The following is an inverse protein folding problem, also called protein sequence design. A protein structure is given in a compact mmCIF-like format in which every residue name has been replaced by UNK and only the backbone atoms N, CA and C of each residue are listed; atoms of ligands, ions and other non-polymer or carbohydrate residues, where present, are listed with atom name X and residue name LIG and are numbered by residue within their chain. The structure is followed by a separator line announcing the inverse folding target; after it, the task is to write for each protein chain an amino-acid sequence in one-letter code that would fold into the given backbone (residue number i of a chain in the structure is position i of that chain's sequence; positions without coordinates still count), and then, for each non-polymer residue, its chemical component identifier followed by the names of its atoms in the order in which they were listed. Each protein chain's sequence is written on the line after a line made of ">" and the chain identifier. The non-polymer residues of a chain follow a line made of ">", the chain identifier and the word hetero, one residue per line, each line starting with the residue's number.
data_IF_330173621035
#
_entry.id   IF_330173621035
#
_cell.length_a   1.000
_cell.length_b   1.000
_cell.length_c   1.000
_cell.angle_alpha   90.00
_cell.angle_beta   90.00
_cell.angle_gamma   90.00
#
_symmetry.space_group_name_H-M   'P 1'
#
loop_
_entity.id
_entity.type
_entity.pdbx_description
1 polymer ?
#
# COMPACT_ATOMS: atom_id res chain seq x y z
N UNK A 1 28.30 -7.17 -27.79
CA UNK A 1 26.55 -6.70 -26.92
C UNK A 1 27.83 -6.60 -25.59
N UNK A 2 27.40 -5.49 -24.58
CA UNK A 2 27.68 -5.43 -23.46
C UNK A 2 26.92 -6.78 -22.59
N UNK A 3 27.69 -7.32 -21.85
CA UNK A 3 27.30 -8.49 -20.80
C UNK A 3 26.26 -8.49 -20.09
N UNK A 4 26.65 -7.28 -19.45
CA UNK A 4 25.90 -6.58 -18.31
C UNK A 4 24.11 -6.48 -18.49
N UNK A 5 23.57 -6.25 -20.28
CA UNK A 5 22.45 -5.22 -20.01
C UNK A 5 21.35 -6.79 -20.56
N UNK A 6 21.80 -7.70 -20.69
CA UNK A 6 21.92 -8.72 -20.90
C UNK A 6 21.08 -9.56 -20.36
N UNK A 7 22.19 -9.98 -18.71
CA UNK A 7 22.17 -10.18 -17.84
C UNK A 7 21.06 -9.67 -16.73
N UNK A 8 20.69 -8.38 -16.81
CA UNK A 8 19.50 -7.75 -16.50
C UNK A 8 18.30 -8.03 -16.92
N UNK A 9 18.03 -8.02 -18.15
CA UNK A 9 17.19 -8.20 -18.98
C UNK A 9 16.64 -9.83 -18.57
N UNK A 10 17.70 -11.12 -18.83
CA UNK A 10 17.09 -12.27 -18.18
C UNK A 10 16.82 -12.54 -16.68
N UNK A 11 17.43 -11.83 -15.86
CA UNK A 11 16.96 -11.70 -14.34
C UNK A 11 15.39 -11.46 -14.26
N UNK A 12 15.03 -10.31 -15.19
CA UNK A 12 13.43 -9.50 -14.77
C UNK A 12 12.48 -10.60 -15.79
N UNK A 13 12.93 -11.05 -16.93
CA UNK A 13 12.01 -11.99 -17.58
C UNK A 13 11.83 -13.36 -16.50
N UNK A 14 12.84 -13.80 -16.22
CA UNK A 14 12.82 -15.20 -15.22
C UNK A 14 12.04 -14.60 -13.83
N UNK A 15 12.24 -13.61 -13.41
CA UNK A 15 11.34 -12.87 -12.15
C UNK A 15 9.78 -13.08 -12.48
N UNK A 16 9.24 -12.36 -13.77
CA UNK A 16 8.14 -12.07 -13.90
C UNK A 16 7.56 -13.58 -14.48
N UNK A 17 8.16 -14.48 -15.04
CA UNK A 17 7.41 -15.92 -15.09
C UNK A 17 7.62 -16.66 -13.56
N UNK A 18 8.21 -16.23 -12.53
CA UNK A 18 8.07 -17.19 -11.41
C UNK A 18 6.84 -15.94 -10.39
N UNK A 19 6.82 -14.99 -10.59
CA UNK A 19 6.09 -14.09 -10.24
C UNK A 19 4.61 -14.20 -10.22
N UNK A 20 3.90 -14.96 -11.29
CA UNK A 20 2.54 -15.51 -12.14
C UNK A 20 2.84 -16.78 -12.42
N UNK A 21 2.17 -18.06 -11.41
CA UNK A 21 2.43 -19.18 -11.97
C UNK A 21 1.16 -19.79 -12.72
N UNK A 22 -0.09 -18.89 -12.17
CA UNK A 22 -1.33 -18.83 -13.50
C UNK A 22 -1.17 -18.71 -14.72
N UNK A 23 -0.92 -17.51 -14.92
CA UNK A 23 0.15 -16.99 -16.13
C UNK A 23 0.63 -18.05 -16.66
N UNK A 24 2.17 -18.31 -16.10
CA UNK A 24 3.02 -19.49 -16.35
C UNK A 24 2.02 -20.52 -16.84
N UNK A 25 1.30 -21.63 -16.35
CA UNK A 25 0.91 -22.55 -16.61
C UNK A 25 -0.25 -22.39 -17.59
N UNK A 26 -1.06 -21.41 -17.71
CA UNK A 26 -1.82 -20.85 -18.89
C UNK A 26 -0.54 -20.61 -19.94
N UNK A 27 0.27 -19.91 -20.20
CA UNK A 27 1.38 -19.85 -21.09
C UNK A 27 1.37 -21.30 -22.07
N UNK A 28 1.37 -22.01 -21.68
CA UNK A 28 1.49 -23.81 -22.12
C UNK A 28 0.88 -23.88 -23.33
N UNK A 29 -0.93 -23.60 -23.36
CA UNK A 29 -1.23 -23.21 -24.59
C UNK A 29 -1.07 -22.44 -25.77
N UNK A 30 0.11 -21.43 -25.24
CA UNK A 30 0.61 -20.64 -26.44
C UNK A 30 1.47 -20.99 -27.53
N UNK A 31 1.93 -22.40 -26.62
CA UNK A 31 3.49 -23.10 -27.22
C UNK A 31 2.41 -24.44 -28.37
N UNK A 32 1.14 -24.51 -28.60
CA UNK A 32 0.55 -25.21 -29.54
C UNK A 32 0.42 -24.89 -30.49
N UNK A 33 1.04 -26.27 -31.38
CA UNK A 33 1.38 -26.04 -32.97
C UNK A 33 0.08 -24.84 -33.56
N UNK A 34 -1.21 -25.11 -33.12
CA UNK A 34 -2.16 -24.48 -33.98
C UNK A 34 -2.13 -22.98 -33.29
N UNK A 35 -1.32 -22.35 -32.51
CA UNK A 35 -1.76 -20.97 -32.05
C UNK A 35 -0.40 -20.69 -32.10
N UNK A 36 0.95 -21.26 -32.26
CA UNK A 36 1.94 -20.92 -32.11
C UNK A 36 2.54 -19.48 -33.20
N UNK A 37 1.79 -19.62 -34.50
CA UNK A 37 2.53 -18.63 -35.13
C UNK A 37 1.73 -17.15 -34.82
N UNK A 38 0.16 -16.84 -34.33
CA UNK A 38 -0.49 -16.18 -33.72
C UNK A 38 0.67 -15.85 -32.69
N UNK A 39 0.69 -16.40 -31.95
CA UNK A 39 1.68 -16.09 -30.34
C UNK A 39 3.22 -15.62 -30.97
N UNK A 40 4.09 -15.50 -31.94
CA UNK A 40 5.12 -15.10 -32.17
C UNK A 40 4.62 -13.80 -32.89
N UNK A 41 3.65 -13.77 -33.69
CA UNK A 41 3.22 -12.37 -34.34
C UNK A 41 2.96 -11.29 -33.30
N UNK A 42 2.31 -12.11 -31.85
CA UNK A 42 2.19 -11.04 -30.56
C UNK A 42 3.22 -10.95 -30.27
N UNK A 43 4.15 -11.84 -30.25
CA UNK A 43 5.61 -11.43 -29.23
C UNK A 43 6.32 -10.21 -30.43
N UNK A 44 6.11 -10.55 -31.70
CA UNK A 44 6.85 -9.46 -32.44
C UNK A 44 6.43 -8.16 -32.19
N UNK A 45 5.42 -7.82 -31.92
CA UNK A 45 4.29 -6.36 -31.70
C UNK A 45 5.23 -6.19 -30.41
N UNK A 46 4.91 -7.02 -29.37
CA UNK A 46 5.07 -6.82 -28.57
C UNK A 46 6.59 -5.93 -27.85
N UNK A 47 7.34 -6.90 -29.01
CA UNK A 47 8.69 -6.38 -29.01
C UNK A 47 8.77 -5.20 -29.41
N UNK A 48 8.39 -4.84 -30.64
CA UNK A 48 8.49 -3.75 -31.07
C UNK A 48 7.73 -2.05 -30.34
N UNK A 49 6.71 -2.30 -29.46
CA UNK A 49 6.27 -1.47 -28.72
C UNK A 49 6.68 -0.89 -27.49
N UNK A 50 7.60 -2.63 -27.02
CA UNK A 50 8.27 -2.48 -25.50
C UNK A 50 9.47 -1.22 -25.51
N UNK A 51 9.63 -0.75 -24.72
CA UNK A 51 10.55 0.24 -23.90
C UNK A 51 12.27 -0.70 -23.68
N UNK A 52 12.78 -1.08 -24.46
CA UNK A 52 13.93 -2.35 -24.08
C UNK A 52 15.13 -1.76 -24.94
N UNK A 53 16.54 -2.15 -24.00
CA UNK A 53 17.80 -1.68 -25.06
C UNK A 53 17.33 -2.35 -26.62
N UNK A 54 17.96 -1.20 -27.16
CA UNK A 54 18.22 -1.28 -28.42
C UNK A 54 18.64 -3.03 -28.60
N UNK A 55 19.61 -3.67 -28.36
CA UNK A 55 20.52 -4.40 -28.63
C UNK A 55 19.56 -5.82 -27.80
N UNK A 56 18.76 -6.03 -27.26
CA UNK A 56 18.06 -6.50 -26.66
C UNK A 56 16.66 -6.58 -27.47
N UNK A 57 16.15 -5.54 -28.06
CA UNK A 57 14.96 -5.80 -29.15
C UNK A 57 15.65 -6.19 -30.63
N UNK A 58 16.65 -6.11 -31.27
CA UNK A 58 16.86 -6.20 -32.50
C UNK A 58 17.06 -8.04 -32.19
N UNK A 59 18.07 -8.06 -31.46
CA UNK A 59 17.89 -10.12 -30.66
C UNK A 59 16.93 -10.76 -31.14
N UNK A 60 15.78 -10.09 -30.02
CA UNK A 60 14.36 -10.96 -30.00
C UNK A 60 14.08 -10.80 -31.42
N UNK A 61 13.70 -9.49 -31.90
CA UNK A 61 13.42 -9.40 -33.15
C UNK A 61 13.92 -10.05 -34.46
N UNK A 62 15.24 -10.63 -34.62
CA UNK A 62 15.66 -11.02 -35.50
C UNK A 62 15.62 -12.82 -35.13
N UNK A 63 15.05 -13.45 -34.03
CA UNK A 63 14.92 -14.61 -33.41
C UNK A 63 13.63 -14.75 -33.82
N UNK A 64 12.51 -14.16 -34.13
CA UNK A 64 11.25 -14.42 -34.62
C UNK A 64 10.73 -14.22 -36.16
N UNK A 65 11.44 -12.82 -36.58
CA UNK A 65 10.98 -12.55 -37.82
C UNK A 65 12.03 -13.62 -39.21
N UNK A 66 13.18 -14.45 -38.85
CA UNK A 66 14.09 -14.43 -39.84
C UNK A 66 14.68 -15.48 -39.47
N UNK A 67 14.62 -17.18 -40.18
CA UNK A 67 13.66 -17.20 -40.77
C UNK A 67 12.55 -17.10 -40.15
N UNK A 68 10.78 -16.57 -40.42
CA UNK A 68 9.97 -17.22 -39.26
C UNK A 68 9.58 -18.54 -38.84
N UNK A 69 9.77 -18.86 -37.59
CA UNK A 69 9.45 -20.13 -36.58
C UNK A 69 8.18 -20.18 -37.22
N UNK A 70 7.88 -21.67 -37.26
CA UNK A 70 7.20 -22.33 -37.08
C UNK A 70 6.46 -22.82 -36.00
N UNK A 71 7.38 -23.60 -35.16
CA UNK A 71 7.39 -24.69 -34.38
C UNK A 71 8.77 -24.05 -33.34
N UNK A 72 8.49 -24.62 -32.08
CA UNK A 72 9.57 -23.70 -31.09
C UNK A 72 10.76 -24.33 -31.54
N UNK A 73 10.93 -25.84 -32.24
CA UNK A 73 12.47 -26.41 -32.41
C UNK A 73 12.93 -25.73 -33.55
N UNK A 74 12.28 -24.53 -34.32
CA UNK A 74 13.08 -23.37 -35.48
C UNK A 74 13.53 -22.60 -35.07
N UNK A 75 13.44 -21.86 -33.41
CA UNK A 75 14.07 -21.05 -32.86
C UNK A 75 15.58 -21.32 -32.74
N UNK A 76 16.38 -20.48 -32.53
CA UNK A 76 18.09 -20.56 -32.25
C UNK A 76 17.83 -20.40 -30.71
N UNK A 77 18.18 -21.99 -30.71
CA UNK A 77 18.58 -22.01 -29.39
C UNK A 77 19.21 -21.35 -28.57
N UNK A 78 20.46 -21.54 -28.92
CA UNK A 78 21.56 -20.99 -28.13
C UNK A 78 21.33 -19.15 -28.12
N UNK A 79 21.05 -18.86 -28.95
CA UNK A 79 20.46 -17.26 -28.60
C UNK A 79 19.56 -17.16 -28.04
N UNK A 80 18.18 -17.67 -27.74
CA UNK A 80 16.97 -17.58 -27.21
C UNK A 80 17.41 -18.14 -25.53
N UNK A 81 18.52 -19.09 -25.00
CA UNK A 81 18.56 -19.07 -24.21
C UNK A 81 19.54 -17.96 -23.27
N UNK A 82 20.28 -17.63 -24.35
CA UNK A 82 21.13 -16.24 -23.95
C UNK A 82 21.17 -15.12 -23.21
N UNK A 83 19.21 -14.82 -24.06
CA UNK A 83 18.46 -13.63 -23.47
C UNK A 83 17.77 -14.30 -22.71
N UNK A 84 16.83 -15.41 -22.50
CA UNK A 84 16.03 -15.51 -21.60
C UNK A 84 16.88 -16.50 -20.55
N UNK A 85 18.08 -17.03 -20.18
CA UNK A 85 18.21 -18.01 -19.67
C UNK A 85 17.83 -19.72 -19.67
N UNK A 86 16.25 -19.33 -20.53
CA UNK A 86 15.68 -20.40 -20.00
C UNK A 86 15.77 -21.77 -21.26
N UNK A 87 15.57 -22.94 -21.26
CA UNK A 87 15.48 -23.47 -22.77
C UNK A 87 14.22 -23.20 -23.71
N UNK A 88 13.96 -23.41 -24.97
CA UNK A 88 13.33 -22.87 -25.93
C UNK A 88 12.00 -22.88 -25.83
N UNK A 89 11.06 -23.68 -25.26
CA UNK A 89 9.46 -23.40 -24.87
C UNK A 89 10.13 -22.89 -23.40
N UNK A 90 10.78 -22.67 -22.38
CA UNK A 90 10.32 -21.85 -21.41
C UNK A 90 10.40 -20.62 -21.72
N UNK A 91 11.12 -20.19 -22.46
CA UNK A 91 12.21 -18.90 -22.75
C UNK A 91 11.21 -18.09 -23.69
N UNK A 92 10.26 -18.73 -24.45
CA UNK A 92 9.18 -17.90 -25.24
C UNK A 92 7.91 -17.93 -24.21
N UNK A 93 7.65 -19.40 -23.46
CA UNK A 93 6.85 -19.28 -22.24
C UNK A 93 7.00 -17.96 -21.33
N UNK A 94 8.21 -17.45 -20.85
CA UNK A 94 8.84 -16.83 -20.02
C UNK A 94 8.76 -15.07 -20.77
N UNK A 95 8.61 -14.98 -22.09
CA UNK A 95 8.58 -14.14 -22.61
C UNK A 95 7.04 -13.44 -23.41
N UNK A 96 6.08 -14.65 -23.35
CA UNK A 96 4.90 -14.16 -23.29
C UNK A 96 4.01 -13.85 -21.87
N UNK A 97 4.52 -14.21 -20.71
CA UNK A 97 4.40 -13.71 -19.59
C UNK A 97 4.90 -12.11 -19.28
N UNK A 98 6.04 -12.05 -19.77
CA UNK A 98 6.95 -11.00 -19.32
C UNK A 98 5.56 -9.73 -20.60
N UNK A 99 5.50 -10.00 -21.59
CA UNK A 99 4.91 -9.41 -22.12
C UNK A 99 3.19 -9.30 -22.58
N UNK A 100 3.09 -9.69 -21.04
CA UNK A 100 1.63 -9.83 -20.84
C UNK A 100 0.45 -10.67 -21.98
N UNK A 101 1.57 -11.78 -22.70
CA UNK A 101 0.44 -12.63 -23.93
C UNK A 101 -0.56 -13.10 -23.28
N UNK A 102 -0.31 -13.69 -22.33
CA UNK A 102 -1.64 -14.32 -21.56
C UNK A 102 -2.49 -13.80 -20.53
N UNK A 103 -3.64 -13.51 -20.74
CA UNK A 103 -4.65 -12.59 -19.89
C UNK A 103 -4.37 -12.68 -18.81
N UNK A 104 -3.95 -12.00 -17.95
CA UNK A 104 -4.49 -12.60 -16.24
C UNK A 104 -5.43 -12.73 -16.17
N UNK A 105 -5.81 -13.89 -14.74
CA UNK A 105 -7.22 -14.34 -14.91
C UNK A 105 -8.01 -12.84 -13.99
N UNK A 106 -9.31 -12.92 -14.97
CA UNK A 106 -9.81 -12.04 -14.51
C UNK A 106 -10.19 -11.31 -13.01
N UNK A 107 -9.47 -10.57 -12.34
CA UNK A 107 -9.53 -10.35 -10.86
C UNK A 107 -11.06 -10.17 -10.65
N UNK A 108 -11.16 -11.11 -9.11
CA UNK A 108 -12.70 -10.72 -9.29
C UNK A 108 -13.54 -10.24 -8.62
N UNK A 109 -12.19 -8.52 -8.12
CA UNK A 109 -13.08 -7.74 -7.77
C UNK A 109 -12.71 -6.53 -8.92
N UNK A 110 -13.67 -5.62 -9.33
CA UNK A 110 -13.59 -4.59 -9.98
C UNK A 110 -12.24 -3.63 -9.95
N UNK A 111 -11.73 -2.98 -10.43
CA UNK A 111 -10.72 -2.21 -10.47
C UNK A 111 -10.63 -0.74 -11.09
N UNK A 112 -10.92 0.33 -10.30
CA UNK A 112 -10.88 1.42 -10.86
C UNK A 112 -9.89 2.14 -12.16
N UNK A 113 -10.17 2.22 -12.92
CA UNK A 113 -9.08 2.78 -14.72
C UNK A 113 -9.03 4.33 -14.05
N UNK A 114 -9.35 5.22 -13.29
CA UNK A 114 -8.67 6.46 -13.42
C UNK A 114 -7.63 6.73 -12.88
N UNK A 115 -6.53 7.70 -13.61
CA UNK A 115 -5.60 8.18 -13.38
C UNK A 115 -5.22 8.75 -12.09
N UNK A 116 -3.87 8.86 -11.59
CA UNK A 116 -3.74 9.95 -10.39
C UNK A 116 -3.46 11.28 -10.89
N UNK A 117 -3.64 11.65 -11.93
CA UNK A 117 -4.19 12.70 -12.37
C UNK A 117 -5.26 13.45 -12.05
N UNK A 118 -5.91 12.59 -12.66
CA UNK A 118 -7.88 12.46 -12.61
C UNK A 118 -8.62 12.69 -11.10
N UNK A 119 -7.40 11.48 -10.36
CA UNK A 119 -7.68 11.20 -8.82
C UNK A 119 -7.14 12.72 -8.28
N UNK A 120 -6.01 13.52 -8.70
CA UNK A 120 -5.60 14.57 -7.81
C UNK A 120 -6.60 16.18 -8.21
N UNK A 121 -7.29 15.95 -9.60
CA UNK A 121 -7.75 17.45 -9.81
C UNK A 121 -9.47 16.66 -9.31
N UNK A 122 -9.90 15.56 -8.88
CA UNK A 122 -11.38 15.83 -8.22
C UNK A 122 -10.92 15.76 -6.74
N UNK A 123 -9.86 15.63 -5.80
CA UNK A 123 -9.73 15.65 -4.97
C UNK A 123 -9.26 17.27 -4.23
N UNK A 124 -8.93 17.84 -5.44
CA UNK A 124 -8.36 19.14 -4.96
C UNK A 124 -10.06 19.69 -5.13
N UNK A 125 -10.96 19.36 -5.64
CA UNK A 125 -11.71 20.11 -5.80
C UNK A 125 -13.29 19.56 -4.78
N UNK A 126 -12.70 18.05 -3.81
CA UNK A 126 -13.43 17.70 -3.00
C UNK A 126 -13.46 18.43 -1.33
N UNK A 127 -14.14 18.77 -0.28
CA UNK A 127 -13.87 19.17 0.61
C UNK A 127 -14.10 17.48 1.55
N UNK A 128 -14.56 16.37 1.01
CA UNK A 128 -14.61 14.93 1.72
C UNK A 128 -13.74 14.20 0.56
N UNK A 129 -12.84 13.67 0.69
CA UNK A 129 -11.90 12.64 -0.06
C UNK A 129 -12.80 11.69 -0.33
N UNK A 130 -13.50 10.94 0.58
CA UNK A 130 -14.54 9.79 0.10
C UNK A 130 -15.69 9.93 -0.64
N UNK A 131 -16.30 10.75 -1.45
CA UNK A 131 -16.90 11.38 -2.09
C UNK A 131 -16.38 11.11 -3.52
N UNK A 132 -14.80 10.92 -3.80
CA UNK A 132 -14.63 10.39 -5.01
C UNK A 132 -14.76 9.37 -5.23
N UNK A 133 -15.62 8.58 -3.88
CA UNK A 133 -16.48 7.22 -4.07
C UNK A 133 -17.59 7.16 -5.32
N UNK A 134 -17.96 8.48 -5.67
CA UNK A 134 -19.45 8.73 -6.46
C UNK A 134 -19.07 9.40 -7.92
N UNK A 135 -17.07 9.75 -8.12
CA UNK A 135 -17.00 10.30 -9.47
C UNK A 135 -15.96 9.17 -9.97
N UNK A 136 -16.16 7.72 -9.05
CA UNK A 136 -15.27 6.60 -9.96
C UNK A 136 -16.46 5.54 -10.67
N UNK A 137 -15.70 4.54 -11.63
CA UNK A 137 -16.57 3.69 -12.17
C UNK A 137 -16.92 2.72 -11.20
N UNK A 138 -15.52 2.09 -10.40
CA UNK A 138 -15.90 1.70 -9.51
C UNK A 138 -15.87 2.10 -7.76
N UNK A 139 -16.31 1.80 -6.89
CA UNK A 139 -16.53 2.29 -5.25
C UNK A 139 -15.76 1.10 -4.90
N UNK A 140 -14.16 1.47 -4.31
CA UNK A 140 -14.11 0.46 -3.91
C UNK A 140 -12.90 0.94 -2.38
N UNK A 141 -13.03 0.19 -1.26
CA UNK A 141 -12.20 0.85 -0.15
C UNK A 141 -11.84 -0.43 0.39
N UNK A 142 -9.86 -0.06 0.95
CA UNK A 142 -9.22 -0.80 2.06
C UNK A 142 -9.37 0.24 2.94
N UNK A 143 -9.66 -0.35 4.13
CA UNK A 143 -9.60 -0.02 5.91
C UNK A 143 -8.12 -1.05 6.54
N UNK A 144 -6.99 -0.13 6.66
CA UNK A 144 -6.20 -1.20 7.13
C UNK A 144 -6.19 -0.44 8.88
N UNK A 145 -5.72 -1.22 9.59
CA UNK A 145 -6.12 -1.26 11.32
C UNK A 145 -7.46 -0.69 11.75
N UNK A 146 -8.72 -1.57 11.22
CA UNK A 146 -10.03 -0.76 10.75
C UNK A 146 -11.29 -1.04 12.78
N UNK A 147 -9.88 -1.74 13.41
CA UNK A 147 -10.43 -1.69 14.99
C UNK A 147 -11.86 -2.40 15.15
N UNK A 148 -12.47 -1.14 15.93
CA UNK A 148 -13.44 -1.61 15.98
C UNK A 148 -15.07 -1.33 14.72
N UNK A 149 -14.50 -1.02 13.71
CA UNK A 149 -15.58 -1.30 11.78
C UNK A 149 -16.39 0.23 12.20
N UNK A 150 -16.17 0.78 13.31
CA UNK A 150 -17.11 2.36 12.76
C UNK A 150 -17.01 3.00 11.86
N UNK A 151 -16.05 3.65 11.52
CA UNK A 151 -15.14 3.70 10.14
C UNK A 151 -16.50 3.21 8.57
N UNK A 152 -16.21 1.69 8.88
CA UNK A 152 -16.43 0.62 7.80
C UNK A 152 -18.12 1.12 7.99
N UNK A 153 -18.32 1.19 9.27
CA UNK A 153 -20.00 1.67 9.03
C UNK A 153 -19.96 2.67 8.68
N UNK A 154 -19.73 3.95 9.21
CA UNK A 154 -20.33 4.95 8.65
C UNK A 154 -20.25 5.37 6.62
N UNK A 155 -19.29 4.91 6.39
CA UNK A 155 -19.06 4.62 5.00
C UNK A 155 -19.94 3.94 4.35
N UNK A 156 -20.46 2.65 4.81
CA UNK A 156 -21.45 2.03 4.06
C UNK A 156 -22.57 2.98 4.32
N UNK A 157 -23.19 3.59 5.22
CA UNK A 157 -24.43 4.65 5.65
C UNK A 157 -24.23 5.39 4.80
N UNK A 158 -23.14 6.22 4.52
CA UNK A 158 -23.52 7.15 4.01
C UNK A 158 -23.29 7.06 1.98
N UNK A 159 -22.46 6.21 2.13
CA UNK A 159 -22.53 5.61 0.08
C UNK A 159 -23.21 4.60 -0.57
N UNK A 160 -23.61 4.02 0.57
CA UNK A 160 -24.21 2.42 0.08
C UNK A 160 -25.38 2.40 -0.92
N UNK A 161 -26.44 3.32 -0.08
CA UNK A 161 -27.77 3.05 -0.82
C UNK A 161 -27.96 3.85 -2.20
N UNK A 162 -26.90 5.26 -2.12
CA UNK A 162 -26.52 5.99 -3.42
C UNK A 162 -25.92 5.20 -4.88
N UNK A 163 -24.72 4.14 -4.27
CA UNK A 163 -24.40 3.10 -5.23
C UNK A 163 -25.07 2.28 -5.43
N UNK A 164 -25.89 1.67 -4.69
CA UNK A 164 -26.94 0.68 -4.66
C UNK A 164 -27.96 0.96 -5.73
N UNK A 165 -28.27 2.20 -5.41
CA UNK A 165 -29.66 2.85 -6.65
C UNK A 165 -28.99 3.30 -7.81
N UNK A 166 -27.68 3.18 -7.95
CA UNK A 166 -27.25 3.45 -9.09
C UNK A 166 -26.56 2.57 -9.96
N UNK A 167 -26.97 1.37 -9.59
CA UNK A 167 -26.86 -0.60 -9.59
C UNK A 167 -24.94 -0.41 -9.86
N UNK A 168 -24.16 0.44 -9.12
CA UNK A 168 -22.84 0.66 -8.94
C UNK A 168 -21.94 -0.52 -7.67
N UNK A 169 -21.42 -1.33 -7.66
CA UNK A 169 -21.01 -2.26 -6.98
C UNK A 169 -19.79 -1.61 -5.54
N UNK A 170 -20.28 -1.59 -4.42
CA UNK A 170 -19.99 -1.04 -3.57
C UNK A 170 -18.72 -2.06 -2.52
N UNK A 171 -17.67 -1.77 -2.80
CA UNK A 171 -16.64 -3.03 -1.88
C UNK A 171 -16.40 -2.37 -0.84
N UNK A 172 -15.87 -3.19 0.64
CA UNK A 172 -15.24 -2.73 1.66
C UNK A 172 -14.64 -3.71 2.39
N UNK A 173 -13.38 -3.76 2.31
CA UNK A 173 -12.75 -4.82 2.32
C UNK A 173 -11.63 -4.23 4.19
N UNK A 174 -12.01 -4.55 5.13
CA UNK A 174 -11.43 -4.39 6.31
C UNK A 174 -10.34 -5.70 6.93
N UNK A 175 -9.06 -5.20 7.33
CA UNK A 175 -8.11 -5.72 8.03
C UNK A 175 -7.59 -4.92 9.31
N UNK A 176 -7.51 -6.15 10.23
CA UNK A 176 -7.08 -5.90 11.27
C UNK A 176 -5.89 -6.93 12.25
N UNK A 177 -4.82 -6.41 13.06
CA UNK A 177 -3.90 -7.66 13.30
C UNK A 177 -4.84 -7.83 14.83
N UNK A 178 -5.54 -7.56 15.28
CA UNK A 178 -6.18 -7.79 17.05
C UNK A 178 -7.15 -9.55 15.95
N UNK A 179 -7.20 -10.34 16.90
CA UNK A 179 -7.38 -11.26 16.68
C UNK A 179 -9.02 -10.97 17.57
N UNK A 180 -10.44 -11.28 16.63
CA UNK A 180 -11.59 -11.51 17.16
C UNK A 180 -11.48 -11.93 18.51
N UNK A 181 -11.20 -12.95 18.68
CA UNK A 181 -11.28 -14.01 19.75
C UNK A 181 -9.86 -13.75 20.86
N UNK A 182 -8.95 -13.20 20.48
CA UNK A 182 -8.14 -12.49 21.83
C UNK A 182 -8.82 -11.97 22.79
N UNK A 183 -8.46 -11.76 23.54
CA UNK A 183 -8.30 -11.61 25.10
C UNK A 183 -8.03 -9.73 25.15
N UNK A 184 -6.81 -9.46 24.52
CA UNK A 184 -5.93 -8.69 24.68
C UNK A 184 -5.57 -7.26 23.28
N UNK A 185 -7.42 -7.42 22.84
CA UNK A 185 -7.51 -5.84 21.97
C UNK A 185 -8.60 -5.06 22.43
N UNK A 186 -8.96 -5.50 24.08
CA UNK A 186 -10.33 -4.30 24.64
C UNK A 186 -11.38 -3.55 23.74
N UNK A 187 -11.18 -2.23 24.02
CA UNK A 187 -12.46 -1.57 23.44
C UNK A 187 -11.73 -1.20 21.47
N UNK A 188 -10.76 -1.94 21.03
CA UNK A 188 -10.01 -2.12 20.36
C UNK A 188 -11.22 -3.08 19.04
N UNK A 189 -11.28 -3.96 19.97
CA UNK A 189 -11.44 -4.80 19.17
C UNK A 189 -13.16 -4.67 17.99
N UNK A 190 -13.10 -5.70 16.35
CA UNK A 190 -14.21 -5.01 15.59
C UNK A 190 -15.60 -5.96 16.54
N UNK A 191 -16.15 -5.01 16.82
CA UNK A 191 -17.55 -4.89 17.63
C UNK A 191 -18.94 -5.86 16.78
N UNK A 192 -19.17 -7.05 17.10
CA UNK A 192 -19.50 -8.41 16.97
C UNK A 192 -20.68 -7.72 16.35
N UNK A 193 -21.79 -7.07 16.97
CA UNK A 193 -22.92 -5.98 16.33
C UNK A 193 -22.86 -5.62 15.12
N UNK A 194 -22.05 -4.72 15.03
CA UNK A 194 -21.63 -4.07 13.93
C UNK A 194 -21.17 -4.46 12.69
N UNK A 195 -20.00 -5.72 12.49
CA UNK A 195 -19.61 -6.64 12.33
C UNK A 195 -20.93 -7.52 11.40
N UNK A 196 -21.88 -7.84 12.42
CA UNK A 196 -23.01 -8.41 11.46
C UNK A 196 -23.78 -7.52 10.95
N UNK A 197 -23.73 -6.27 11.21
CA UNK A 197 -24.93 -5.23 10.68
C UNK A 197 -24.23 -5.18 8.98
N UNK A 198 -22.73 -4.75 9.35
CA UNK A 198 -22.35 -4.94 7.79
C UNK A 198 -22.14 -6.45 6.97
N UNK A 199 -21.53 -7.48 7.72
CA UNK A 199 -22.44 -8.46 6.93
C UNK A 199 -23.59 -9.15 5.99
N UNK A 200 -24.60 -7.99 6.69
CA UNK A 200 -25.68 -8.18 6.53
C UNK A 200 -26.21 -7.31 5.83
N UNK A 201 -25.69 -6.09 5.00
CA UNK A 201 -25.80 -5.08 4.36
C UNK A 201 -25.63 -5.76 2.81
N UNK A 202 -26.82 -5.60 2.18
CA UNK A 202 -27.12 -6.22 0.58
C UNK A 202 -26.36 -5.00 -0.46
N UNK A 203 -26.17 -3.74 0.38
CA UNK A 203 -25.87 -2.65 -0.79
C UNK A 203 -24.14 -2.71 -0.85
N UNK A 204 -23.19 -3.62 0.05
CA UNK A 204 -22.26 -3.36 0.11
C UNK A 204 -21.49 -4.50 0.11
N UNK A 205 -20.67 -5.06 -0.36
CA UNK A 205 -19.70 -6.34 -0.44
C UNK A 205 -18.48 -6.14 0.32
N UNK A 206 -18.79 -6.43 1.12
CA UNK A 206 -18.35 -6.44 3.20
C UNK A 206 -17.39 -7.62 3.22
N UNK A 207 -16.40 -7.14 3.64
CA UNK A 207 -15.50 -8.35 4.12
C UNK A 207 -14.93 -8.25 5.06
N UNK A 208 -14.80 -8.55 6.46
CA UNK A 208 -13.67 -8.39 7.60
C UNK A 208 -12.19 -9.34 7.76
N UNK A 209 -11.33 -9.39 7.75
CA UNK A 209 -10.29 -10.04 7.81
C UNK A 209 -9.41 -9.73 9.16
N UNK A 210 -9.98 -10.04 10.51
CA UNK A 210 -9.44 -10.13 11.50
C UNK A 210 -8.06 -11.04 11.65
N UNK A 211 -7.09 -11.30 12.76
CA UNK A 211 -5.74 -11.91 13.18
C UNK A 211 -5.06 -11.66 11.76
N UNK A 212 -5.01 -10.49 10.86
CA UNK A 212 -4.24 -10.37 9.43
C UNK A 212 -3.55 -9.56 9.89
N UNK A 213 -1.92 -9.10 9.54
CA UNK A 213 -0.93 -8.76 9.45
C UNK A 213 -1.07 -7.55 7.96
N UNK A 214 -1.11 -6.79 8.01
CA UNK A 214 -1.42 -5.41 7.28
C UNK A 214 -0.57 -5.51 6.09
N UNK A 215 1.30 -6.00 6.56
CA UNK A 215 1.95 -6.55 5.30
C UNK A 215 2.24 -8.15 5.75
N UNK A 216 1.53 -9.04 5.71
CA UNK A 216 1.78 -10.43 4.95
C UNK A 216 0.35 -10.25 4.48
N UNK A 217 0.02 -9.89 2.61
CA UNK A 217 -1.28 -10.06 2.79
C UNK A 217 -1.71 -11.08 1.44
N UNK A 218 -0.18 -11.87 1.18
CA UNK A 218 0.20 -12.81 0.33
C UNK A 218 -0.99 -13.87 0.06
N UNK A 219 -1.26 -14.45 0.86
CA UNK A 219 -2.54 -15.58 1.41
C UNK A 219 -3.71 -14.95 0.83
N UNK A 220 -3.89 -13.83 0.68
CA UNK A 220 -5.31 -13.14 0.54
C UNK A 220 -5.42 -12.81 -0.58
N UNK A 221 -4.38 -12.75 -1.43
CA UNK A 221 -3.91 -11.95 -2.66
C UNK A 221 -4.23 -13.28 -3.47
N UNK A 222 -3.28 -14.08 -2.97
CA UNK A 222 -3.54 -15.94 -4.13
C UNK A 222 -4.61 -16.02 -4.04
N UNK A 223 -5.81 -16.03 -3.00
CA UNK A 223 -6.94 -16.26 -2.84
C UNK A 223 -7.48 -15.46 -3.12
N UNK A 224 -7.39 -14.38 -4.07
CA UNK A 224 -8.23 -13.10 -4.58
C UNK A 224 -9.94 -12.64 -3.12
N UNK A 225 -9.24 -12.74 -2.19
CA UNK A 225 -10.45 -12.26 -1.38
C UNK A 225 -9.60 -10.98 -1.72
N UNK A 226 -8.80 -10.08 -1.63
CA UNK A 226 -8.58 -8.30 -1.84
C UNK A 226 -8.38 -8.47 -3.59
N UNK A 227 -9.43 -7.37 -3.72
CA UNK A 227 -9.03 -6.56 -4.55
C UNK A 227 -7.60 -5.58 -4.66
N UNK A 228 -7.26 -6.10 -6.12
CA UNK A 228 -5.48 -5.91 -6.09
C UNK A 228 -5.22 -4.19 -6.08
N UNK A 229 -6.08 -3.39 -6.55
CA UNK A 229 -6.16 -2.24 -6.11
C UNK A 229 -7.44 -1.37 -6.11
N UNK A 230 -7.53 -1.02 -4.87
CA UNK A 230 -8.84 -0.01 -4.24
C UNK A 230 -9.01 1.41 -5.11
N UNK A 231 -10.24 2.22 -5.15
CA UNK A 231 -10.26 3.32 -5.33
C UNK A 231 -9.70 4.23 -4.31
N UNK A 232 -9.74 3.76 -2.59
CA UNK A 232 -9.30 4.87 -1.09
C UNK A 232 -8.74 2.97 -0.63
N UNK A 233 -7.45 3.77 -0.28
CA UNK A 233 -7.16 3.00 0.83
C UNK A 233 -6.63 3.77 2.19
N UNK A 234 -7.24 3.46 3.24
CA UNK A 234 -7.51 4.04 4.45
C UNK A 234 -7.02 3.52 5.61
N UNK A 235 -6.32 4.37 6.30
CA UNK A 235 -5.90 4.23 8.04
C UNK A 235 -6.18 5.19 8.98
N UNK A 236 -7.01 4.47 9.81
CA UNK A 236 -7.42 5.31 10.97
C UNK A 236 -6.58 5.32 12.05
N UNK A 237 -5.86 6.06 12.39
CA UNK A 237 -5.43 6.46 14.47
C UNK A 237 -3.99 5.04 13.74
N UNK A 238 -2.93 5.49 12.74
CA UNK A 238 -2.12 4.59 12.98
C UNK A 238 -1.12 4.22 14.21
N UNK A 239 -0.71 2.98 14.82
CA UNK A 239 -0.32 2.77 16.28
C UNK A 239 0.86 3.55 16.40
N UNK A 240 1.13 4.20 17.26
CA UNK A 240 2.32 5.10 17.52
C UNK A 240 3.30 4.01 17.77
N UNK A 241 3.43 3.27 18.62
CA UNK A 241 4.43 2.09 18.67
C UNK A 241 4.97 1.52 17.25
N UNK A 242 4.11 1.43 16.59
CA UNK A 242 4.60 0.72 15.17
C UNK A 242 5.23 1.38 14.35
N UNK A 243 4.54 2.71 13.82
CA UNK A 243 4.29 3.71 12.85
C UNK A 243 5.39 5.10 12.83
N UNK A 244 5.76 5.32 14.46
CA UNK A 244 6.47 6.23 14.75
C UNK A 244 7.77 6.55 14.92
N UNK A 245 8.42 5.49 14.81
CA UNK A 245 10.04 5.01 14.48
C UNK A 245 10.08 4.68 12.78
N UNK A 246 10.77 5.14 12.52
CA UNK A 246 11.70 4.94 11.27
C UNK A 246 12.89 3.80 11.45
N UNK A 247 12.81 2.43 10.90
CA UNK A 247 13.89 2.06 11.42
C UNK A 247 15.48 2.17 10.19
N UNK A 248 15.06 2.84 8.78
CA UNK A 248 16.30 3.29 8.19
C UNK A 248 16.73 4.31 8.96
N UNK A 249 16.53 5.41 10.02
CA UNK A 249 17.14 6.09 10.52
C UNK A 249 17.38 6.26 11.48
N UNK A 250 16.35 5.61 12.77
CA UNK A 250 16.83 5.33 14.05
C UNK A 250 17.08 3.68 14.35
N UNK A 251 18.06 3.36 15.04
CA UNK A 251 18.96 2.81 15.83
C UNK A 251 17.72 2.36 16.57
N UNK A 252 17.74 0.49 16.80
CA UNK A 252 17.45 -0.63 17.72
C UNK A 252 17.38 0.25 19.19
N UNK A 253 18.16 0.15 19.51
CA UNK A 253 18.50 0.81 21.11
C UNK A 253 17.81 2.54 21.18
N UNK A 254 18.24 3.45 20.78
CA UNK A 254 17.04 4.41 20.55
C UNK A 254 16.11 4.28 20.59
N UNK A 255 15.07 3.50 19.91
CA UNK A 255 14.09 2.79 19.71
C UNK A 255 13.54 2.53 20.90
N UNK A 256 14.22 1.35 21.47
CA UNK A 256 13.58 1.14 22.65
C UNK A 256 13.88 1.49 23.85
N UNK A 257 14.84 2.55 24.10
CA UNK A 257 15.10 3.65 24.88
C UNK A 257 13.54 4.41 24.98
N UNK A 258 13.67 4.81 24.02
CA UNK A 258 12.16 5.80 23.62
C UNK A 258 10.91 5.16 24.47
N UNK A 259 10.86 3.79 23.91
CA UNK A 259 9.69 3.27 24.35
C UNK A 259 9.53 2.71 25.73
N UNK A 260 10.64 2.64 26.16
CA UNK A 260 10.44 2.43 27.39
C UNK A 260 10.17 3.68 28.26
N UNK A 261 11.13 4.86 28.20
CA UNK A 261 11.10 5.83 28.86
C UNK A 261 9.38 6.49 28.75
N UNK A 262 8.67 6.65 27.46
CA UNK A 262 7.24 7.10 27.21
C UNK A 262 6.22 6.34 27.45
N UNK A 263 6.40 4.89 27.33
CA UNK A 263 5.33 4.13 27.90
C UNK A 263 5.62 3.33 28.46
N UNK A 264 7.04 3.26 28.95
CA UNK A 264 7.22 1.94 30.13
C UNK A 264 7.61 0.95 29.88
N UNK A 265 8.28 0.02 30.72
CA UNK A 265 8.91 -0.88 31.27
C UNK A 265 8.31 -2.22 30.47
N UNK A 266 8.74 -2.66 29.11
CA UNK A 266 7.94 -3.89 28.40
C UNK A 266 8.41 -4.90 28.22
N UNK A 267 7.91 -5.96 28.44
CA UNK A 267 8.43 -7.59 28.24
C UNK A 267 7.42 -8.59 27.72
N UNK A 268 8.12 -9.79 26.84
CA UNK A 268 6.81 -10.69 27.18
C UNK A 268 6.52 -11.12 27.61
N UNK A 269 5.13 -11.57 28.12
CA UNK A 269 4.69 -12.84 29.54
C UNK A 269 3.79 -14.23 28.22
N UNK A 270 2.76 -14.27 29.08
CA UNK A 270 1.46 -15.08 28.93
C UNK A 270 0.62 -14.59 29.55
N UNK A 271 -0.57 -14.59 29.17
CA UNK A 271 -1.80 -14.38 29.42
C UNK A 271 -2.74 -15.21 29.08
N UNK A 272 -3.33 -16.20 30.37
CA UNK A 272 -4.05 -17.63 29.98
C UNK A 272 -3.19 -18.23 29.09
N UNK A 273 -3.77 -18.68 28.12
CA UNK A 273 -2.78 -19.58 26.56
C UNK A 273 -2.27 -18.57 25.41
N UNK A 274 -2.83 -17.04 25.85
CA UNK A 274 -1.67 -16.68 24.69
C UNK A 274 -0.96 -15.99 24.70
N UNK A 275 0.14 -15.57 23.90
CA UNK A 275 1.60 -14.63 24.36
C UNK A 275 0.73 -13.24 24.50
N UNK A 276 1.62 -12.56 25.28
CA UNK A 276 1.40 -11.04 25.62
C UNK A 276 2.80 -10.30 25.80
N UNK A 277 1.97 -8.68 25.34
CA UNK A 277 3.15 -8.10 26.04
C UNK A 277 2.75 -7.29 27.20
N UNK A 278 3.29 -7.59 28.44
CA UNK A 278 3.51 -6.86 29.51
C UNK A 278 3.99 -5.13 29.46
N UNK A 279 3.38 -4.24 29.74
CA UNK A 279 3.57 -3.08 29.89
C UNK A 279 3.76 -2.22 31.24
N UNK A 280 4.55 -1.92 32.09
CA UNK A 280 4.92 -1.52 33.23
C UNK A 280 4.47 0.31 33.11
N UNK A 281 3.50 0.60 33.34
CA UNK A 281 3.83 2.30 33.10
C UNK A 281 2.81 2.96 34.35
N UNK A 282 3.42 3.71 35.27
CA UNK A 282 3.00 4.30 36.52
C UNK A 282 2.26 3.52 37.13
N UNK A 283 2.86 2.63 37.77
CA UNK A 283 2.71 1.55 38.78
C UNK A 283 1.75 0.42 38.57
N UNK A 284 0.94 0.40 37.15
CA UNK A 284 0.01 -0.84 36.63
C UNK A 284 0.40 -1.35 35.26
N UNK A 285 0.45 -2.72 35.75
CA UNK A 285 0.58 -3.91 34.46
C UNK A 285 -0.43 -3.78 33.49
N UNK A 286 -0.12 -3.38 31.92
CA UNK A 286 -1.33 -3.05 31.39
C UNK A 286 -0.49 -4.53 30.04
N UNK A 287 -1.57 -4.95 29.73
CA UNK A 287 -1.57 -6.02 28.89
C UNK A 287 -1.93 -6.06 27.39
N UNK A 288 -1.15 -5.76 26.55
CA UNK A 288 -1.33 -5.45 24.79
C UNK A 288 -0.74 -6.80 23.86
N UNK A 289 -1.91 -7.40 22.99
CA UNK A 289 -0.92 -8.34 22.14
C UNK A 289 0.49 -7.78 21.39
N UNK A 290 1.32 -9.36 21.61
CA UNK A 290 2.21 -9.15 21.66
C UNK A 290 3.13 -8.87 20.98
N UNK A 291 2.58 -8.21 19.76
CA UNK A 291 3.18 -7.48 18.67
C UNK A 291 3.35 -5.89 18.39
N UNK A 292 2.58 -5.41 19.89
CA UNK A 292 1.68 -4.18 19.89
C UNK A 292 3.00 -3.16 19.83
N UNK A 293 4.62 -3.37 20.18
CA UNK A 293 5.38 -2.21 20.09
C UNK A 293 6.54 -3.18 18.67
N UNK A 294 6.26 -3.63 17.89
CA UNK A 294 6.74 -4.18 16.72
C UNK A 294 6.79 -2.92 15.49
N UNK A 295 7.99 -2.72 15.61
CA UNK A 295 8.54 -1.04 14.66
C UNK A 295 8.55 -1.60 13.46
N UNK A 296 7.60 -1.07 12.70
CA UNK A 296 7.89 -1.27 11.12
C UNK A 296 7.95 0.15 10.49
N UNK A 297 7.43 1.27 10.80
CA UNK A 297 8.39 2.88 10.78
C UNK A 297 6.49 3.09 9.48
N UNK A 298 7.04 4.73 9.29
CA UNK A 298 6.37 5.05 8.53
C UNK A 298 6.44 4.77 6.94
N UNK A 299 7.24 4.63 6.26
CA UNK A 299 7.65 4.34 4.86
C UNK A 299 6.82 2.65 4.76
N UNK A 300 7.17 2.55 5.32
CA UNK A 300 6.26 0.85 5.11
C UNK A 300 4.68 1.31 4.96
N UNK A 301 4.06 1.75 6.08
CA UNK A 301 2.51 2.40 5.66
C UNK A 301 2.36 3.45 4.39
N UNK A 302 3.43 3.85 4.25
CA UNK A 302 2.92 4.81 2.85
C UNK A 302 2.71 4.21 1.87
N UNK A 303 4.03 3.19 1.97
CA UNK A 303 4.73 2.06 0.55
C UNK A 303 2.84 1.04 0.30
N UNK A 304 2.63 0.40 1.56
CA UNK A 304 1.33 -0.07 1.50
C UNK A 304 0.31 0.44 1.11
N UNK A 305 -0.06 1.61 1.55
CA UNK A 305 -0.76 2.97 1.43
C UNK A 305 -1.20 2.83 -0.55
N UNK A 306 0.23 3.12 -0.77
CA UNK A 306 0.74 3.64 -1.81
C UNK A 306 0.16 2.18 -3.13
N UNK A 307 0.42 1.27 -2.68
CA UNK A 307 0.33 0.03 -3.13
C UNK A 307 -1.29 -0.86 -3.63
N UNK A 308 -2.02 -0.09 -2.80
CA UNK A 308 -3.02 -0.27 -2.46
C UNK A 308 -4.22 0.44 -2.82
N UNK A 309 -4.09 1.31 -2.60
CA UNK A 309 -5.02 2.76 -3.04
C UNK A 309 -4.78 4.16 -4.45
N UNK A 310 -5.85 4.42 -5.24
CA UNK A 310 -5.44 5.06 -5.72
C UNK A 310 -5.63 6.24 -5.61
N UNK A 311 -6.50 6.33 -4.44
CA UNK A 311 -6.50 7.59 -2.76
C UNK A 311 -6.14 7.14 -1.94
N UNK A 312 -5.38 7.44 -1.35
CA UNK A 312 -4.94 7.21 0.00
C UNK A 312 -5.52 8.10 1.41
N UNK A 313 -6.10 7.71 2.46
CA UNK A 313 -5.96 8.44 3.60
C UNK A 313 -5.41 7.90 4.79
N UNK A 314 -5.23 9.22 5.37
CA UNK A 314 -4.79 8.36 6.96
C UNK A 314 -5.65 9.76 7.77
N UNK A 315 -6.29 8.79 8.54
CA UNK A 315 -6.97 10.18 9.66
C UNK A 315 -6.76 9.80 11.20
N UNK A 316 -7.32 10.77 12.04
CA UNK A 316 -7.03 10.91 13.20
C UNK A 316 -4.93 10.46 13.58
N UNK A 317 -4.02 11.49 12.64
CA UNK A 317 -2.76 10.92 13.11
C UNK A 317 -2.17 11.45 14.40
N UNK A 318 -1.88 10.73 15.13
CA UNK A 318 -1.16 11.52 16.07
C UNK A 318 -0.03 12.35 15.93
N UNK A 319 0.13 13.10 16.79
CA UNK A 319 1.34 14.03 16.09
C UNK A 319 2.80 13.52 16.09
N UNK A 320 3.09 12.25 16.88
CA UNK A 320 4.41 12.09 16.39
C UNK A 320 4.62 11.14 15.36
N UNK A 321 3.18 9.95 15.42
CA UNK A 321 3.58 9.88 14.09
C UNK A 321 3.26 10.33 12.74
N UNK A 322 2.75 11.46 13.02
CA UNK A 322 2.21 12.39 11.59
C UNK A 322 3.94 13.65 11.17
N UNK A 323 4.94 13.49 12.32
CA UNK A 323 6.06 14.24 11.65
C UNK A 323 7.04 13.08 11.09
N UNK A 324 6.57 11.79 11.86
CA UNK A 324 7.67 10.84 10.81
C UNK A 324 6.76 10.52 9.59
N UNK A 325 5.82 10.67 9.02
CA UNK A 325 5.09 10.36 7.77
C UNK A 325 5.73 11.89 6.89
N UNK A 326 5.84 12.85 7.36
CA UNK A 326 5.72 13.98 6.65
C UNK A 326 7.38 14.35 6.55
N UNK A 327 8.55 13.47 7.76
CA UNK A 327 9.52 13.07 7.32
C UNK A 327 9.66 12.39 5.96
N UNK A 328 9.06 11.27 5.89
CA UNK A 328 9.18 10.50 4.47
C UNK A 328 8.68 11.34 3.79
N UNK A 329 7.64 12.37 3.32
CA UNK A 329 7.39 12.86 2.33
C UNK A 329 7.90 13.91 1.89
N UNK A 330 8.81 14.45 2.36
CA UNK A 330 9.60 15.63 2.21
C UNK A 330 10.97 15.55 1.17
N UNK A 331 11.20 16.55 0.23
CA UNK A 331 12.27 15.72 -0.58
C UNK A 331 13.73 15.60 0.12
N UNK A 332 14.15 16.74 1.10
CA UNK A 332 15.14 17.33 1.46
C UNK A 332 15.61 16.52 2.58
N UNK A 333 16.94 15.72 2.50
CA UNK A 333 17.45 14.88 3.45
C UNK A 333 17.71 15.22 5.05
N UNK A 334 17.64 16.98 5.14
CA UNK A 334 17.30 17.80 6.58
C UNK A 334 16.61 17.23 7.10
N UNK A 335 14.99 16.66 6.42
CA UNK A 335 13.76 16.39 7.43
C UNK A 335 14.28 14.99 7.84
N UNK A 336 14.99 14.22 7.67
CA UNK A 336 15.36 13.32 8.08
C UNK A 336 16.71 13.09 8.67
N UNK A 337 16.92 13.67 9.86
CA UNK A 337 18.24 13.49 10.56
C UNK A 337 18.67 11.38 10.71
N UNK A 338 19.71 11.45 11.25
CA UNK A 338 20.24 10.14 11.50
C UNK A 338 19.55 10.37 13.27
N UNK A 339 19.32 8.83 13.85
CA UNK A 339 19.09 8.82 14.90
C UNK A 339 19.13 9.82 15.84
N UNK A 340 18.36 10.95 15.61
CA UNK A 340 17.54 11.96 15.98
C UNK A 340 15.94 11.46 16.57
N UNK A 341 15.39 11.65 17.35
CA UNK A 341 14.32 11.49 17.43
C UNK A 341 13.22 13.02 17.35
N UNK A 342 11.93 12.51 16.80
CA UNK A 342 11.61 14.48 16.92
C UNK A 342 10.73 14.25 18.38
N UNK A 343 10.81 15.80 18.81
CA UNK A 343 10.41 16.45 19.53
C UNK A 343 10.01 17.68 19.66
N UNK A 344 9.45 18.18 20.28
CA UNK A 344 8.58 19.69 20.39
C UNK A 344 10.13 20.60 20.29
N UNK A 345 11.07 20.46 20.63
CA UNK A 345 11.98 21.27 21.06
C UNK A 345 12.75 21.05 19.60
N UNK A 346 13.60 20.10 18.72
CA UNK A 346 13.58 20.11 17.50
C UNK A 346 13.03 20.21 16.45
N UNK A 347 12.01 20.20 16.31
CA UNK A 347 10.67 19.83 14.97
C UNK A 347 11.11 21.31 14.58
N UNK A 348 11.09 22.77 15.10
CA UNK A 348 10.73 23.95 14.60
C UNK A 348 12.33 23.85 14.03
N UNK A 349 13.66 23.38 14.30
CA UNK A 349 14.99 23.17 13.59
C UNK A 349 14.92 23.01 12.14
N UNK A 350 14.27 21.35 12.66
CA UNK A 350 14.20 20.42 11.56
C UNK A 350 13.49 20.87 10.49
N UNK A 351 12.04 20.92 10.98
CA UNK A 351 11.21 21.18 9.16
C UNK A 351 10.98 22.61 9.28
N UNK A 352 11.37 23.48 9.74
CA UNK A 352 11.45 25.25 9.54
C UNK A 352 9.97 25.70 8.89
N UNK A 353 9.93 26.22 8.04
CA UNK A 353 9.14 26.79 7.41
C UNK A 353 7.97 25.92 7.54
N UNK A 354 8.03 24.61 7.05
CA UNK A 354 7.06 23.60 7.45
C UNK A 354 6.65 23.43 8.29
N UNK A 355 7.34 23.70 9.59
CA UNK A 355 6.91 23.33 10.79
C UNK A 355 6.13 24.80 11.10
N UNK A 356 6.26 26.07 10.86
CA UNK A 356 5.30 27.18 11.02
C UNK A 356 3.89 27.03 10.38
N UNK A 357 4.49 26.92 9.24
CA UNK A 357 2.92 27.06 8.14
C UNK A 357 1.92 25.91 8.78
N UNK A 358 2.09 24.18 9.38
CA UNK A 358 1.34 23.18 9.79
C UNK A 358 1.03 23.79 11.47
N UNK A 359 2.04 24.44 11.95
CA UNK A 359 1.88 24.61 13.28
C UNK A 359 0.80 25.63 13.96
N UNK A 360 0.73 26.69 12.27
CA UNK A 360 -0.45 28.01 12.36
C UNK A 360 -2.18 27.30 11.88
N UNK A 361 -1.90 26.21 11.69
CA UNK A 361 -3.17 25.81 10.70
C UNK A 361 -4.47 25.43 11.87
N UNK A 362 -5.54 26.96 11.60
CA UNK A 362 -6.56 26.11 12.29
C UNK A 362 -7.29 24.66 12.49
N UNK A 363 -7.98 24.54 13.19
CA UNK A 363 -8.66 23.16 13.64
C UNK A 363 -9.63 23.23 12.46
N UNK A 364 -9.81 22.33 10.95
CA UNK A 364 -10.79 22.28 9.81
C UNK A 364 -10.32 22.58 8.39
N UNK A 365 -8.62 23.42 9.19
CA UNK A 365 -8.07 24.27 7.55
C UNK A 365 -7.25 22.70 7.43
N UNK A 366 -6.52 23.29 5.96
CA UNK A 366 -5.99 22.21 5.10
C UNK A 366 -4.61 23.28 4.41
N UNK A 367 -3.62 22.70 4.23
CA UNK A 367 -2.69 22.69 3.15
C UNK A 367 -2.44 21.94 1.73
N UNK A 368 -1.93 22.59 0.81
CA UNK A 368 -1.39 21.55 -0.17
C UNK A 368 0.20 21.89 0.39
N UNK A 369 0.92 20.34 0.92
CA UNK A 369 1.89 20.26 1.13
C UNK A 369 3.29 20.37 0.03
N UNK A 370 2.74 20.81 -1.46
CA UNK A 370 3.82 21.04 -2.37
C UNK A 370 3.82 22.51 -2.48
N UNK A 371 3.07 23.63 -1.63
CA UNK A 371 2.88 24.95 -1.76
C UNK A 371 4.06 25.20 -0.39
N UNK A 372 4.67 24.69 0.43
CA UNK A 372 5.50 24.71 1.58
C UNK A 372 6.74 23.93 1.07
N UNK A 373 6.87 23.07 0.99
CA UNK A 373 7.96 22.25 0.44
C UNK A 373 7.99 21.44 -0.73
N UNK A 374 9.32 21.04 -1.52
CA UNK A 374 9.20 19.78 -2.40
C UNK A 374 9.04 18.31 -1.79
N UNK A 375 7.75 17.77 -2.56
CA UNK A 375 7.60 16.31 -2.48
C UNK A 375 8.80 15.39 -2.84
N UNK A 376 9.04 14.49 -1.63
CA UNK A 376 9.72 13.74 -2.27
C UNK A 376 9.57 12.80 -3.67
N UNK A 377 10.50 12.50 -4.46
CA UNK A 377 10.83 12.00 -6.12
C UNK A 377 10.51 10.39 -5.41
N UNK A 378 11.53 10.33 -5.02
CA UNK A 378 11.85 8.55 -4.81
C UNK A 378 12.13 8.31 -3.03
N UNK A 379 11.33 7.52 -2.49
CA UNK A 379 11.87 7.09 -1.26
C UNK A 379 13.21 6.16 -1.23
N UNK A 380 13.68 6.20 -0.11
CA UNK A 380 15.20 5.41 -0.03
C UNK A 380 15.34 4.01 -0.47
N UNK A 381 16.02 3.48 -1.24
CA UNK A 381 15.80 1.82 -1.59
C UNK A 381 16.28 1.21 -2.76
N UNK A 382 17.03 1.89 -3.79
CA UNK A 382 17.71 1.21 -4.72
C UNK A 382 18.80 0.24 -4.83
N UNK A 383 19.72 0.03 -3.03
CA UNK A 383 21.20 0.05 -2.79
C UNK A 383 20.73 -1.28 -1.86
N UNK A 384 19.51 -1.26 -1.52
CA UNK A 384 19.65 -2.85 -0.67
C UNK A 384 18.45 -3.64 -1.58
N UNK A 385 19.36 -4.90 -2.47
CA UNK A 385 19.16 -5.66 -3.17
C UNK A 385 17.85 -5.83 -3.73
N UNK A 386 17.13 -5.44 -4.97
CA UNK A 386 15.90 -5.12 -5.79
C UNK A 386 15.08 -5.88 -5.38
N UNK A 387 14.24 -5.66 -4.46
CA UNK A 387 12.88 -6.22 -4.46
C UNK A 387 12.35 -6.32 -5.94
N UNK A 388 12.27 -7.05 -6.54
CA UNK A 388 12.03 -7.01 -7.88
C UNK A 388 10.25 -6.72 -8.50
N UNK A 389 9.96 -5.84 -7.34
CA UNK A 389 8.42 -5.55 -7.73
C UNK A 389 8.77 -4.30 -7.54
N UNK A 390 8.34 -2.91 -8.59
CA UNK A 390 8.07 -1.93 -9.07
C UNK A 390 8.05 -0.66 -8.51
N UNK A 391 8.84 0.11 -8.43
CA UNK A 391 8.34 1.58 -7.93
C UNK A 391 8.04 1.78 -6.64
N UNK A 392 8.97 1.86 -5.76
CA UNK A 392 8.86 2.99 -4.47
C UNK A 392 8.18 4.20 -5.05
N UNK A 393 6.58 4.18 -5.05
CA UNK A 393 5.85 5.39 -6.17
C UNK A 393 5.96 6.14 -4.97
N UNK A 394 6.39 7.17 -5.43
CA UNK A 394 6.24 8.64 -4.69
C UNK A 394 4.09 9.40 -4.72
N UNK A 395 4.41 10.25 -3.79
CA UNK A 395 3.27 11.30 -3.76
C UNK A 395 3.26 11.99 -4.73
N UNK A 396 2.25 12.37 -5.65
CA UNK A 396 2.10 13.34 -6.62
C UNK A 396 1.58 14.44 -5.77
N UNK A 397 1.14 14.08 -4.82
CA UNK A 397 -0.19 15.30 -4.50
C UNK A 397 -0.31 14.98 -2.94
N UNK A 398 -0.60 15.83 -2.08
CA UNK A 398 -0.51 15.91 -0.46
C UNK A 398 -1.10 16.63 0.23
N UNK A 399 -1.98 16.39 0.56
CA UNK A 399 -2.90 17.29 1.45
C UNK A 399 -3.22 17.06 2.96
N UNK A 400 -2.73 18.22 3.68
CA UNK A 400 -2.75 18.17 5.17
C UNK A 400 -3.48 18.76 5.53
N UNK A 401 -4.19 18.05 6.68
CA UNK A 401 -5.70 18.90 7.09
C UNK A 401 -5.17 18.75 8.87
N UNK A 402 -6.11 20.15 9.24
CA UNK A 402 -5.64 19.80 11.23
C UNK A 402 -7.42 19.11 11.43
N UNK A 403 -7.15 18.06 12.87
CA UNK A 403 -8.67 17.97 13.35
C UNK A 403 -8.35 16.40 12.99
N UNK A 404 -9.38 15.88 14.16
CA UNK A 404 -10.04 13.95 14.28
C UNK A 404 -11.08 14.33 12.85
N UNK A 405 -12.03 15.18 13.20
CA UNK A 405 -13.11 15.09 12.10
C UNK A 405 -13.53 16.20 11.48
N UNK A 406 -13.74 15.76 10.01
CA UNK A 406 -14.72 17.05 9.29
C UNK A 406 -15.82 16.28 8.88
N UNK A 407 -16.68 17.60 8.53
CA UNK A 407 -18.22 17.80 7.87
C UNK A 407 -18.47 16.88 7.30
N UNK A 408 -19.40 16.16 7.08
CA UNK A 408 -19.77 14.86 6.33
C UNK A 408 -18.41 13.60 5.40
N UNK A 409 -17.77 13.68 6.59
CA UNK A 409 -16.33 12.54 6.41
C UNK A 409 -16.57 11.80 7.59
N UNK A 410 -16.65 10.12 6.89
CA UNK A 410 -16.67 9.41 7.84
C UNK A 410 -15.51 9.26 8.68
N UNK A 411 -15.79 8.86 9.75
CA UNK A 411 -14.54 8.73 10.55
C UNK A 411 -14.83 7.44 11.39
N UNK A 412 -13.32 6.88 12.40
CA UNK A 412 -13.72 5.82 13.70
C UNK A 412 -14.06 6.65 14.63
N UNK A 413 -14.31 5.55 15.47
CA UNK A 413 -14.17 5.98 16.88
C UNK A 413 -13.62 6.60 17.42
N UNK A 414 -12.37 6.10 17.46
CA UNK A 414 -10.77 6.77 17.99
C UNK A 414 -10.93 8.36 17.91
N UNK A 415 -11.36 8.54 16.08
CA UNK A 415 -11.26 9.87 15.64
C UNK A 415 -12.09 10.88 16.56
N UNK A 416 -13.61 10.63 17.01
CA UNK A 416 -14.64 10.86 17.52
C UNK A 416 -14.27 11.47 19.04
N UNK A 417 -13.58 10.17 19.77
CA UNK A 417 -13.13 10.54 21.06
C UNK A 417 -11.88 11.61 21.35
N UNK A 418 -11.22 11.95 20.02
CA UNK A 418 -10.23 12.90 20.25
C UNK A 418 -10.63 14.24 20.54
N UNK A 419 -12.09 14.76 20.50
CA UNK A 419 -12.63 15.79 20.56
C UNK A 419 -12.84 15.76 22.12
N UNK A 420 -13.44 14.59 23.32
CA UNK A 420 -12.87 14.49 24.25
C UNK A 420 -11.73 14.34 25.54
N UNK A 421 -10.54 14.34 24.22
CA UNK A 421 -8.77 14.37 25.32
C UNK A 421 -7.95 15.69 25.50
N UNK A 422 -8.63 16.27 26.77
CA UNK A 422 -8.43 17.70 26.68
C UNK A 422 -6.82 17.56 26.71
N UNK A 423 -6.10 16.53 27.18
CA UNK A 423 -4.41 16.56 27.18
C UNK A 423 -3.49 16.31 25.60
N UNK A 424 -4.40 16.19 24.69
CA UNK A 424 -3.84 14.99 23.82
C UNK A 424 -4.07 16.95 22.48
N UNK A 425 -3.00 17.24 21.70
CA UNK A 425 -3.25 17.67 20.52
C UNK A 425 -4.26 17.26 19.51
N UNK A 426 -4.95 17.67 19.25
CA UNK A 426 -5.57 18.05 17.65
C UNK A 426 -5.04 16.90 16.86
N UNK A 427 -5.44 16.13 16.30
CA UNK A 427 -4.91 14.87 15.59
C UNK A 427 -4.98 15.22 13.86
N UNK A 428 -4.10 14.73 12.93
CA UNK A 428 -3.96 15.20 11.82
C UNK A 428 -4.83 14.29 10.38
N UNK A 429 -5.52 14.86 9.62
CA UNK A 429 -5.63 14.23 8.62
C UNK A 429 -5.11 14.95 7.00
N UNK A 430 -4.35 13.46 6.67
CA UNK A 430 -3.66 13.52 5.48
C UNK A 430 -4.40 12.44 4.14
N UNK A 431 -4.84 13.50 2.87
CA UNK A 431 -4.87 12.99 1.43
C UNK A 431 -3.68 12.74 0.79
N UNK A 432 -3.78 11.65 0.02
CA UNK A 432 -2.74 11.37 -0.38
C UNK A 432 -2.73 10.63 -1.70
N UNK A 433 -1.83 11.32 -2.93
CA UNK A 433 -2.32 10.57 -4.23
C UNK A 433 -0.66 10.27 -4.71
N UNK A 434 -1.05 8.41 -4.29
CA UNK A 434 0.20 8.04 -5.40
C UNK A 434 0.55 8.53 -6.86
N UNK A 435 1.73 8.42 -7.35
CA UNK A 435 2.19 9.20 -8.86
C UNK A 435 1.96 8.06 -10.07
#
# INVERSE_FOLDING_TARGET
>A
MSPDLLAGFRRIVSIRARRFPEQWEASKKLMEDAVFSSTLTRLCEAVQRADLPVSVKETLLRLFERPVPRRVQDLDRECLKSITGLPPAKGLRALAVFFELVPAAAAKWPVTHVSSEEVEDAVRQLGNPFDLLRRTDVASVLEIGAGDLSFAEELADLYGPELNQSHRPFVIHCLDRLDPGSQLGGPLHANPERLKKLQRKEEVSFSFFGNQDMFNLGDLDKSDLLAPRYTIAACWAPATPTFAYEPTRLSEALIRNELERTKGAFYQTRFGKEQALEVRHAGRALLFPPWKFEIVGPLALLDLLARRGSLCVLGSVDAQVFWELLAQLLEAPRYRPPDELFHSANLPKIFGEVYHALAGLAIGDSIDLAEVAALRRHYLGSDASPVPDGIVGHFRYVRISRGAIFPGTPASSTARKFSSMTEEVPPWFITLVPA
#
